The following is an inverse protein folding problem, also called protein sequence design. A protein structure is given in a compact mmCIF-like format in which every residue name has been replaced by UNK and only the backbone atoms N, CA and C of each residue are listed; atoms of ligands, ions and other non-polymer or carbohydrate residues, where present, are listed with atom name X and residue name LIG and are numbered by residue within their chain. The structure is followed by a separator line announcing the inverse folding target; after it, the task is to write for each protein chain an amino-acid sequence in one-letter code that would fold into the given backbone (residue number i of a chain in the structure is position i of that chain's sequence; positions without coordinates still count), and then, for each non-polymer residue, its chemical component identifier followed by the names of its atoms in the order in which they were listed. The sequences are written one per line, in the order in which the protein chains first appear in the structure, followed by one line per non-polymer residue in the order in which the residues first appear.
data_IF_722227684017
#
_entry.id   IF_722227684017
#
_cell.length_a   1.000
_cell.length_b   1.000
_cell.length_c   1.000
_cell.angle_alpha   90.00
_cell.angle_beta   90.00
_cell.angle_gamma   90.00
#
_symmetry.space_group_name_H-M   'P 1'
#
loop_
_entity.id
_entity.type
_entity.pdbx_description
1 polymer ?
#
# COMPACT_ATOMS: atom_id res chain seq x y z
N UNK A 1 -27.79 31.94 -24.74
CA UNK A 1 -28.84 31.25 -23.65
C UNK A 1 -27.57 30.73 -22.37
N UNK A 2 -28.31 30.83 -20.92
CA UNK A 2 -27.53 30.03 -20.34
C UNK A 2 -28.15 28.87 -19.52
N UNK A 3 -27.53 27.85 -19.46
CA UNK A 3 -27.71 26.74 -18.34
C UNK A 3 -26.71 26.50 -17.37
N UNK A 4 -27.37 26.24 -15.94
CA UNK A 4 -26.65 26.35 -14.93
C UNK A 4 -26.39 24.92 -14.21
N UNK A 5 -24.97 24.32 -14.18
CA UNK A 5 -25.30 24.06 -12.84
C UNK A 5 -25.59 22.63 -12.54
N UNK A 6 -24.94 21.47 -13.07
CA UNK A 6 -24.48 19.91 -12.00
C UNK A 6 -23.84 19.57 -11.28
N UNK A 7 -24.02 20.36 -10.77
CA UNK A 7 -23.29 19.86 -9.34
C UNK A 7 -24.05 18.28 -8.81
N UNK A 8 -22.87 17.72 -8.27
CA UNK A 8 -23.65 16.03 -8.04
C UNK A 8 -23.59 14.69 -8.14
N UNK A 9 -21.93 14.16 -8.22
CA UNK A 9 -21.56 13.02 -7.70
C UNK A 9 -20.45 12.92 -6.77
N UNK A 10 -20.44 12.80 -5.48
CA UNK A 10 -20.51 12.08 -4.60
C UNK A 10 -19.27 11.36 -4.40
N UNK A 11 -18.51 11.61 -3.74
CA UNK A 11 -18.72 11.96 -2.18
C UNK A 11 -17.70 11.77 -1.58
N UNK A 12 -18.03 12.85 0.02
CA UNK A 12 -17.37 12.84 1.46
C UNK A 12 -16.10 11.10 1.05
N UNK A 13 -14.89 11.61 1.26
CA UNK A 13 -13.87 11.03 1.94
C UNK A 13 -12.87 11.66 2.24
N UNK A 14 -13.17 12.61 3.04
CA UNK A 14 -12.31 13.53 4.22
C UNK A 14 -11.81 12.32 5.04
N UNK A 15 -10.52 10.84 4.42
CA UNK A 15 -10.07 10.66 5.50
C UNK A 15 -8.29 11.26 5.77
N UNK A 16 -8.89 12.29 6.73
CA UNK A 16 -8.20 12.77 7.10
C UNK A 16 -6.98 11.20 8.10
N UNK A 17 -6.08 10.94 6.87
CA UNK A 17 -5.37 9.80 7.63
C UNK A 17 -4.52 10.48 8.39
N UNK A 18 -4.69 10.28 9.71
CA UNK A 18 -3.74 10.38 10.91
C UNK A 18 -2.41 10.05 10.23
N UNK A 19 -1.17 10.83 10.58
CA UNK A 19 -0.21 10.35 10.29
C UNK A 19 0.07 9.41 11.31
N UNK A 20 0.09 8.05 10.39
CA UNK A 20 0.70 7.02 11.15
C UNK A 20 1.93 6.90 11.63
N UNK A 21 1.89 7.16 12.75
CA UNK A 21 2.71 6.90 13.83
C UNK A 21 4.13 6.23 13.56
N UNK A 22 4.98 6.51 12.37
CA UNK A 22 6.31 5.49 12.11
C UNK A 22 7.18 5.60 13.01
N UNK A 23 7.82 4.28 13.31
CA UNK A 23 8.48 4.08 14.21
C UNK A 23 9.82 3.98 13.45
N UNK A 24 11.14 4.34 14.04
CA UNK A 24 12.30 3.81 13.95
C UNK A 24 12.57 2.32 14.17
N UNK A 25 12.91 1.86 13.44
CA UNK A 25 13.55 0.20 14.37
C UNK A 25 14.63 -0.61 13.54
N UNK A 26 15.34 -1.25 14.34
CA UNK A 26 16.68 -1.84 13.43
C UNK A 26 15.52 -3.17 13.21
N UNK A 27 16.14 -3.44 11.62
CA UNK A 27 15.81 -4.93 11.41
C UNK A 27 16.83 -6.26 11.76
N UNK A 28 16.52 -7.21 12.62
CA UNK A 28 17.01 -7.82 13.10
C UNK A 28 17.67 -8.62 12.28
N UNK A 29 17.18 -9.31 10.90
CA UNK A 29 17.94 -9.60 9.73
C UNK A 29 19.18 -9.09 9.31
N UNK A 30 18.88 -7.88 8.94
CA UNK A 30 19.93 -7.44 8.06
C UNK A 30 20.70 -5.94 8.65
N UNK A 31 20.35 -5.60 9.83
CA UNK A 31 20.44 -4.51 10.57
C UNK A 31 20.43 -2.80 10.23
N UNK A 32 19.28 -2.86 8.97
CA UNK A 32 18.91 -1.72 8.23
C UNK A 32 17.91 -1.27 8.86
N UNK A 33 18.05 0.12 8.74
CA UNK A 33 16.83 1.48 9.95
C UNK A 33 15.89 1.02 8.89
N UNK A 34 14.58 0.61 9.99
CA UNK A 34 12.82 0.08 9.00
C UNK A 34 11.93 1.29 9.79
N UNK A 35 11.13 1.47 9.13
CA UNK A 35 9.92 2.64 9.59
C UNK A 35 8.88 1.76 9.58
N UNK A 36 8.43 1.11 10.79
CA UNK A 36 7.21 0.59 11.37
C UNK A 36 6.37 0.83 11.79
N UNK A 37 4.84 0.71 11.20
CA UNK A 37 3.70 1.18 12.03
C UNK A 37 3.52 0.57 13.79
N UNK A 38 4.73 0.01 14.14
CA UNK A 38 3.74 -0.49 15.61
C UNK A 38 5.57 -0.44 16.45
N UNK A 39 5.24 -0.20 17.19
CA UNK A 39 6.49 -0.44 18.36
C UNK A 39 7.51 -1.31 18.81
N UNK A 40 8.92 -0.86 18.25
CA UNK A 40 9.75 -2.29 18.62
C UNK A 40 9.75 -2.62 20.07
N UNK A 41 9.86 -3.45 20.33
CA UNK A 41 9.95 -4.47 21.10
C UNK A 41 11.05 -5.04 21.23
N UNK A 42 11.32 -5.21 22.64
CA UNK A 42 12.88 -6.01 22.37
C UNK A 42 12.78 -7.71 22.78
N UNK A 43 11.56 -8.07 23.13
CA UNK A 43 10.67 -9.51 23.12
C UNK A 43 9.96 -9.84 21.94
N UNK A 44 10.34 -8.95 20.97
CA UNK A 44 10.12 -9.62 19.06
C UNK A 44 10.85 -9.08 18.05
N UNK A 45 11.39 -9.47 17.12
CA UNK A 45 12.19 -9.36 16.27
C UNK A 45 12.16 -8.87 15.45
N UNK A 46 12.12 -6.98 15.05
CA UNK A 46 11.40 -6.43 13.71
C UNK A 46 12.34 -6.58 12.66
N UNK A 47 11.77 -6.45 11.56
CA UNK A 47 11.79 -7.02 10.49
C UNK A 47 11.77 -5.74 9.23
N UNK A 48 12.48 -5.17 8.28
CA UNK A 48 11.81 -4.38 7.25
C UNK A 48 11.50 -5.04 6.26
N UNK A 49 10.15 -4.52 5.77
CA UNK A 49 9.36 -4.64 4.59
C UNK A 49 9.76 -6.02 3.36
N UNK A 50 11.64 -5.96 3.18
CA UNK A 50 12.02 -6.62 2.32
C UNK A 50 12.48 -8.22 3.13
N UNK A 51 12.26 -7.74 4.44
CA UNK A 51 12.65 -9.34 5.01
C UNK A 51 11.66 -9.71 5.48
N UNK A 52 10.64 -9.01 5.73
CA UNK A 52 8.87 -8.88 5.99
C UNK A 52 8.44 -9.69 4.65
N UNK A 53 8.55 -10.72 4.31
CA UNK A 53 7.98 -11.51 3.08
C UNK A 53 7.14 -11.93 3.59
N UNK A 54 5.54 -12.09 3.65
CA UNK A 54 4.39 -12.47 3.97
C UNK A 54 4.36 -13.49 2.79
N UNK A 55 4.23 -14.79 3.17
CA UNK A 55 4.54 -15.95 2.28
C UNK A 55 2.79 -15.76 0.89
N UNK A 56 2.58 -14.07 0.39
CA UNK A 56 1.47 -14.46 -0.46
C UNK A 56 1.96 -14.67 -2.15
N UNK A 57 2.66 -15.83 -2.25
CA UNK A 57 3.10 -16.36 -3.21
C UNK A 57 1.97 -17.81 -3.69
N UNK A 58 0.85 -16.94 -3.41
CA UNK A 58 -0.39 -18.26 -3.38
C UNK A 58 -1.69 -17.62 -4.15
N UNK A 59 -1.66 -16.87 -5.41
CA UNK A 59 -2.89 -17.14 -6.27
C UNK A 59 -2.70 -16.14 -7.40
N UNK A 60 -2.56 -15.81 -8.28
CA UNK A 60 -3.15 -15.29 -9.45
C UNK A 60 -1.73 -14.37 -10.27
N UNK A 61 -1.15 -14.69 -10.80
CA UNK A 61 -0.54 -14.15 -12.11
C UNK A 61 -1.50 -13.33 -12.87
N UNK A 62 -1.17 -12.28 -13.01
CA UNK A 62 -1.41 -11.46 -14.27
C UNK A 62 -0.43 -11.22 -15.46
N UNK A 63 -0.42 -12.43 -15.63
CA UNK A 63 0.52 -12.92 -16.96
C UNK A 63 -0.59 -13.16 -18.08
N UNK A 64 -0.78 -12.41 -19.07
CA UNK A 64 -1.60 -12.80 -20.64
C UNK A 64 -2.64 -11.65 -21.11
N UNK A 65 -2.49 -11.04 -21.85
CA UNK A 65 -3.17 -10.08 -22.32
C UNK A 65 -3.11 -9.28 -23.37
N UNK A 66 -1.72 -9.88 -24.17
CA UNK A 66 -1.26 -9.22 -25.45
C UNK A 66 -2.39 -9.48 -26.80
N UNK A 67 -3.57 -8.78 -26.68
CA UNK A 67 -4.62 -8.78 -27.21
C UNK A 67 -4.02 -7.07 -28.59
N UNK A 68 -3.10 -7.08 -28.82
CA UNK A 68 -2.81 -6.69 -29.99
C UNK A 68 -3.65 -7.49 -31.06
N UNK A 69 -4.88 -6.76 -31.98
CA UNK A 69 -5.37 -7.12 -33.47
C UNK A 69 -6.79 -7.70 -32.96
N UNK A 70 -7.85 -6.71 -33.36
CA UNK A 70 -8.50 -7.20 -34.44
C UNK A 70 -10.08 -5.89 -34.01
N UNK A 71 -10.05 -5.16 -35.58
CA UNK A 71 -11.38 -4.89 -36.29
C UNK A 71 -11.83 -3.83 -35.70
N UNK A 72 -12.74 -3.02 -36.54
CA UNK A 72 -13.08 -1.65 -37.13
C UNK A 72 -12.93 -0.79 -36.25
#
# INVERSE_FOLDING_TARGET
MGDRSRSSRGGNDGGYREPRQMYTAICASCGNEAQVPFQPREDRPVYCSDCYQPRTASRGGNGGGDRRSSRW
#
